data_IF_751459640000
#
_entry.id   IF_751459640000
#
_cell.length_a   1.000
_cell.length_b   1.000
_cell.length_c   1.000
_cell.angle_alpha   90.00
_cell.angle_beta   90.00
_cell.angle_gamma   90.00
#
_symmetry.space_group_name_H-M   'P 1'
#
loop_
_entity.id
_entity.type
_entity.pdbx_description
1 polymer ?
#
# COMPACT_ATOMS: atom_id res chain seq x y z
N UNK A 1 18.08 -4.74 -1.59
CA UNK A 1 16.58 -4.37 -2.37
C UNK A 1 16.22 -4.51 -3.21
N UNK A 2 15.12 -5.27 -3.64
CA UNK A 2 14.84 -5.20 -4.91
C UNK A 2 13.06 -4.39 -5.39
N UNK A 3 13.38 -3.56 -6.17
CA UNK A 3 12.65 -2.35 -6.20
C UNK A 3 12.32 -2.52 -8.19
N UNK A 4 10.47 -2.14 -8.10
CA UNK A 4 10.70 -1.46 -9.70
C UNK A 4 11.23 -0.01 -10.17
N UNK A 5 11.10 0.37 -11.29
CA UNK A 5 11.66 1.96 -12.02
C UNK A 5 10.69 2.57 -11.63
N UNK A 6 10.88 3.78 -11.04
CA UNK A 6 10.45 4.76 -10.28
C UNK A 6 11.44 6.13 -10.38
N UNK A 7 10.70 7.46 -10.09
CA UNK A 7 11.32 8.71 -10.26
C UNK A 7 11.65 9.03 -8.47
N UNK A 8 11.80 8.01 -7.59
CA UNK A 8 11.76 7.67 -6.55
C UNK A 8 13.09 7.10 -6.15
N UNK A 9 13.96 6.74 -7.20
CA UNK A 9 14.86 5.37 -7.63
C UNK A 9 16.23 6.43 -6.78
N UNK A 10 16.39 7.27 -7.02
CA UNK A 10 17.94 8.04 -6.76
C UNK A 10 17.71 7.93 -5.17
N UNK A 11 16.98 8.25 -4.67
CA UNK A 11 16.88 8.44 -2.89
C UNK A 11 16.74 7.20 -2.63
N UNK A 12 16.22 6.49 -2.84
CA UNK A 12 16.07 4.71 -2.14
C UNK A 12 17.36 4.03 -2.71
N UNK A 13 18.06 4.40 -3.90
CA UNK A 13 19.68 4.08 -4.10
C UNK A 13 20.51 4.45 -3.14
N UNK A 14 20.66 5.79 -3.24
CA UNK A 14 21.60 6.19 -2.75
C UNK A 14 21.08 5.76 -0.80
N UNK A 15 20.44 5.55 -0.68
CA UNK A 15 19.63 4.97 1.11
C UNK A 15 20.25 3.94 1.30
N UNK A 16 19.76 3.05 0.92
CA UNK A 16 19.82 1.29 0.42
C UNK A 16 21.85 1.11 1.00
N UNK A 17 21.97 2.21 -0.13
CA UNK A 17 23.68 1.46 -0.25
C UNK A 17 24.91 2.57 0.91
N UNK A 18 24.24 3.48 1.40
CA UNK A 18 24.91 4.07 2.55
C UNK A 18 24.78 3.27 4.10
N UNK A 19 23.43 2.93 3.83
CA UNK A 19 23.00 1.52 4.94
C UNK A 19 23.43 0.75 4.93
N UNK A 20 24.13 -0.13 3.65
CA UNK A 20 24.81 -1.32 3.13
C UNK A 20 26.35 -0.83 3.44
N UNK A 21 26.98 0.00 3.10
CA UNK A 21 28.56 -0.08 3.11
C UNK A 21 28.82 0.12 5.00
N UNK A 22 27.62 0.91 5.97
CA UNK A 22 27.82 0.82 7.25
C UNK A 22 27.68 0.14 7.88
N UNK A 23 26.43 -0.46 7.77
CA UNK A 23 25.96 -1.48 8.60
C UNK A 23 26.15 -2.74 8.44
N UNK A 24 26.50 -2.89 6.76
CA UNK A 24 27.00 -4.30 6.26
C UNK A 24 27.92 -4.57 5.25
N UNK A 25 29.30 -3.99 5.61
CA UNK A 25 30.38 -3.99 5.08
C UNK A 25 31.04 -5.19 4.53
N UNK A 26 30.76 -6.39 5.16
CA UNK A 26 31.37 -7.74 4.82
C UNK A 26 30.32 -8.31 4.28
N UNK A 27 29.11 -7.96 2.93
CA UNK A 27 28.34 -8.10 2.56
C UNK A 27 29.01 -7.67 1.29
N UNK A 28 29.02 -9.12 0.07
CA UNK A 28 29.63 -8.93 -1.30
C UNK A 28 28.82 -8.48 -1.81
N UNK A 29 29.00 -7.02 -2.33
CA UNK A 29 28.21 -6.42 -3.40
C UNK A 29 28.09 -6.80 -4.59
N UNK A 30 29.17 -7.48 -5.13
CA UNK A 30 28.70 -7.63 -6.75
C UNK A 30 27.81 -9.06 -6.82
N UNK A 31 27.59 -9.75 -5.75
CA UNK A 31 26.85 -11.22 -5.18
C UNK A 31 25.58 -10.79 -4.64
N UNK A 32 25.52 -9.80 -3.79
CA UNK A 32 24.53 -8.93 -3.30
C UNK A 32 24.23 -7.55 -3.06
N UNK A 33 24.11 -7.33 -4.71
CA UNK A 33 23.99 -5.99 -4.59
C UNK A 33 22.68 -5.07 -3.46
N UNK A 34 23.43 -3.98 -3.01
CA UNK A 34 22.47 -3.07 -2.20
C UNK A 34 20.98 -3.08 -2.93
N UNK A 35 20.78 -2.76 -4.56
CA UNK A 35 19.35 -2.32 -4.95
C UNK A 35 19.51 -3.40 -5.95
N UNK A 36 18.80 -3.88 -6.37
CA UNK A 36 18.54 -4.59 -7.46
C UNK A 36 16.90 -4.28 -8.08
N UNK A 37 16.87 -3.73 -9.32
CA UNK A 37 15.93 -3.35 -10.09
C UNK A 37 15.44 -4.33 -11.03
N UNK A 38 13.78 -4.37 -10.88
CA UNK A 38 13.54 -5.40 -11.92
C UNK A 38 12.38 -4.95 -12.43
N UNK A 39 11.87 -6.11 -13.36
CA UNK A 39 10.50 -5.19 -13.92
C UNK A 39 9.24 -6.17 -12.91
N UNK A 40 8.14 -5.30 -12.94
CA UNK A 40 7.17 -5.85 -12.07
C UNK A 40 6.33 -7.51 -12.20
N UNK A 41 6.76 -7.67 -13.64
CA UNK A 41 6.78 -9.00 -13.80
C UNK A 41 7.60 -9.98 -13.26
N UNK A 42 8.56 -9.58 -13.19
CA UNK A 42 9.43 -10.62 -12.75
C UNK A 42 9.98 -10.51 -10.54
N UNK A 43 8.97 -9.58 -10.34
CA UNK A 43 8.71 -9.50 -8.69
C UNK A 43 7.28 -10.84 -8.73
N UNK A 44 7.61 -12.06 -8.71
CA UNK A 44 7.06 -13.00 -8.20
C UNK A 44 6.39 -13.17 -7.18
N UNK A 45 6.72 -12.65 -5.92
CA UNK A 45 6.10 -12.90 -4.63
C UNK A 45 5.40 -11.69 -4.69
N UNK A 46 5.16 -10.43 -5.25
CA UNK A 46 4.41 -9.17 -5.12
C UNK A 46 2.95 -9.55 -6.05
N UNK A 47 3.56 -10.40 -7.22
CA UNK A 47 2.41 -11.16 -8.27
C UNK A 47 1.81 -11.84 -7.39
N UNK A 48 1.85 -12.78 -6.67
CA UNK A 48 1.12 -13.66 -6.08
C UNK A 48 0.29 -13.36 -4.65
N UNK A 49 0.81 -11.96 -4.14
CA UNK A 49 0.22 -11.29 -3.40
C UNK A 49 -1.30 -10.47 -4.10
N UNK A 50 -0.99 -10.39 -5.24
CA UNK A 50 -2.15 -9.59 -5.92
C UNK A 50 -3.22 -10.60 -6.38
N UNK A 51 -2.58 -12.06 -6.41
CA UNK A 51 -3.93 -12.84 -6.97
C UNK A 51 -4.51 -13.36 -5.48
N UNK A 52 -3.55 -13.82 -4.31
CA UNK A 52 -4.46 -13.78 -3.30
C UNK A 52 -5.61 -12.78 -2.38
N UNK A 53 -4.71 -11.29 -2.62
CA UNK A 53 -5.75 -10.41 -2.25
C UNK A 53 -6.77 -10.23 -3.07
N UNK A 54 -6.78 -10.57 -4.56
CA UNK A 54 -8.28 -10.69 -5.47
C UNK A 54 -9.19 -11.58 -5.32
N UNK A 55 -8.73 -13.10 -4.55
CA UNK A 55 -9.63 -13.84 -4.49
C UNK A 55 -9.72 -13.88 -2.83
N UNK A 56 -9.60 -12.78 -1.89
CA UNK A 56 -9.51 -13.21 -0.60
C UNK A 56 -10.78 -11.64 -0.53
N UNK A 57 -10.82 -10.43 -0.99
CA UNK A 57 -11.67 -9.42 -1.74
C UNK A 57 -13.15 -10.28 -1.81
N UNK A 58 -12.83 -11.25 -3.07
CA UNK A 58 -14.01 -11.73 -3.94
C UNK A 58 -15.03 -10.69 -4.63
N UNK A 59 -14.15 -10.14 -4.99
CA UNK A 59 -13.97 -8.64 -5.73
C UNK A 59 -13.76 -8.45 -6.64
N UNK A 60 -14.11 -8.29 -8.41
CA UNK A 60 -13.33 -7.69 -9.55
C UNK A 60 -13.36 -6.10 -8.57
N UNK A 61 -12.33 -5.77 -8.15
CA UNK A 61 -12.06 -4.27 -7.91
C UNK A 61 -12.14 -3.47 -9.57
N UNK A 62 -11.71 -3.92 -10.33
CA UNK A 62 -11.22 -3.01 -11.58
C UNK A 62 -12.87 -2.99 -12.14
N UNK A 63 -13.62 -4.01 -12.27
CA UNK A 63 -14.82 -4.52 -12.80
C UNK A 63 -16.01 -3.13 -11.73
N UNK A 64 -15.67 -3.13 -9.97
CA UNK A 64 -16.80 -2.16 -9.53
C UNK A 64 -16.07 -0.83 -10.04
N UNK A 65 -15.04 -0.56 -10.07
CA UNK A 65 -14.93 0.87 -10.63
C UNK A 65 -15.31 1.16 -12.28
N UNK A 66 -14.87 0.75 -12.95
CA UNK A 66 -15.61 0.56 -14.35
C UNK A 66 -17.40 0.67 -14.76
N UNK A 67 -18.23 -0.10 -13.49
CA UNK A 67 -19.15 -0.04 -13.43
C UNK A 67 -19.76 0.92 -12.80
N UNK A 68 -18.93 2.00 -12.52
CA UNK A 68 -19.30 3.41 -12.54
C UNK A 68 -19.27 4.69 -13.66
N UNK A 69 -18.33 4.20 -14.16
CA UNK A 69 -18.67 4.70 -15.72
C UNK A 69 -19.55 4.61 -16.71
N UNK A 70 -19.63 2.96 -16.44
CA UNK A 70 -20.23 2.15 -17.56
C UNK A 70 -22.21 2.79 -17.27
N UNK A 71 -22.01 2.92 -15.94
CA UNK A 71 -23.47 3.18 -15.25
C UNK A 71 -23.74 4.69 -15.80
N UNK A 72 -23.30 5.54 -16.19
CA UNK A 72 -23.15 7.06 -16.02
C UNK A 72 -23.05 7.52 -14.60
N UNK A 73 -22.34 7.20 -13.86
CA UNK A 73 -21.94 7.71 -12.52
C UNK A 73 -21.36 8.87 -12.27
N UNK A 74 -20.15 8.61 -13.41
CA UNK A 74 -19.04 8.75 -13.31
C UNK A 74 -18.28 9.69 -14.40
N UNK A 75 -18.42 11.18 -14.77
CA UNK A 75 -18.17 11.54 -16.05
C UNK A 75 -16.43 11.70 -15.74
N UNK A 76 -15.76 11.79 -16.77
CA UNK A 76 -13.98 12.04 -16.81
C UNK A 76 -14.07 13.38 -17.41
N UNK A 77 -14.60 14.08 -17.94
CA UNK A 77 -14.63 15.33 -17.93
C UNK A 77 -15.08 16.47 -17.15
N UNK A 78 -16.09 15.66 -15.95
CA UNK A 78 -15.80 16.88 -15.24
C UNK A 78 -15.02 17.04 -13.77
N UNK A 79 -14.14 17.88 -13.58
CA UNK A 79 -12.91 17.83 -12.75
C UNK A 79 -13.25 17.50 -11.11
N UNK A 80 -14.64 17.87 -10.73
CA UNK A 80 -15.29 17.72 -9.62
C UNK A 80 -15.52 16.23 -8.88
N UNK A 81 -15.79 15.64 -10.82
CA UNK A 81 -15.80 13.78 -10.14
C UNK A 81 -14.58 13.25 -10.26
N UNK A 82 -13.50 13.73 -10.88
CA UNK A 82 -12.42 13.42 -10.83
C UNK A 82 -11.48 13.68 -9.78
N UNK A 83 -11.87 14.60 -9.32
CA UNK A 83 -11.19 14.74 -7.47
C UNK A 83 -12.11 14.29 -6.42
N UNK A 84 -13.25 14.07 -6.74
CA UNK A 84 -13.93 13.15 -5.61
C UNK A 84 -13.79 11.73 -5.50
N UNK A 85 -13.53 11.17 -6.96
CA UNK A 85 -12.90 9.70 -7.19
C UNK A 85 -11.84 9.49 -6.66
N UNK A 86 -10.44 10.33 -6.60
CA UNK A 86 -9.50 10.19 -6.60
C UNK A 86 -9.49 10.61 -4.88
N UNK A 87 -10.55 10.69 -4.28
CA UNK A 87 -10.58 10.87 -2.95
C UNK A 87 -11.47 9.96 -2.23
N UNK A 88 -12.40 9.23 -2.88
CA UNK A 88 -13.11 8.36 -2.36
C UNK A 88 -12.29 6.80 -2.49
N UNK A 89 -11.78 7.01 -3.60
CA UNK A 89 -11.81 5.05 -4.41
C UNK A 89 -10.62 4.97 -3.41
N UNK A 90 -8.96 5.96 -3.48
CA UNK A 90 -8.15 5.32 -2.98
C UNK A 90 -8.41 5.07 -1.12
N UNK A 91 -9.41 5.75 -0.56
CA UNK A 91 -9.53 4.69 1.18
C UNK A 91 -10.08 4.04 1.35
N UNK A 92 -11.07 3.25 0.34
CA UNK A 92 -12.01 2.11 0.15
C UNK A 92 -11.23 1.43 -0.48
N UNK A 93 -10.15 1.11 -1.03
CA UNK A 93 -9.39 0.54 -1.54
C UNK A 93 -7.92 0.10 -0.54
N UNK A 94 -7.93 1.49 0.37
CA UNK A 94 -6.69 0.91 1.76
C UNK A 94 -7.52 0.26 2.51
N UNK A 95 -8.66 0.14 2.91
CA UNK A 95 -9.64 -0.63 4.03
C UNK A 95 -9.31 -2.09 3.11
N UNK A 96 -9.64 -2.08 2.07
CA UNK A 96 -9.60 -3.30 1.37
C UNK A 96 -7.76 -4.18 1.62
N UNK A 97 -7.00 -3.10 1.24
CA UNK A 97 -5.58 -3.79 1.57
C UNK A 97 -5.14 -4.27 2.55
N UNK A 98 -6.02 -3.20 4.10
CA UNK A 98 -5.47 -3.23 5.84
C UNK A 98 -5.90 -4.34 6.16
N UNK A 99 -7.45 -4.95 5.49
CA UNK A 99 -7.83 -6.21 5.91
C UNK A 99 -7.45 -7.05 5.58
N UNK A 100 -6.80 -6.74 3.95
CA UNK A 100 -5.97 -8.43 3.55
C UNK A 100 -4.75 -8.31 4.67
N UNK A 101 -3.94 -7.65 4.41
CA UNK A 101 -2.77 -6.87 5.22
C UNK A 101 -3.15 -8.19 6.80
N UNK A 102 -3.90 -7.75 7.66
CA UNK A 102 -4.57 -8.42 8.83
C UNK A 102 -4.87 -9.99 8.79
N UNK A 103 -5.46 -10.27 7.85
CA UNK A 103 -5.90 -12.23 7.46
C UNK A 103 -4.49 -12.16 7.29
N UNK A 104 -3.72 -11.62 6.29
CA UNK A 104 -2.69 -12.75 5.58
C UNK A 104 -1.64 -12.74 6.76
N UNK A 105 -1.28 -11.69 7.63
CA UNK A 105 -0.46 -11.59 8.74
C UNK A 105 -0.83 -12.60 9.98
N UNK A 106 -2.04 -12.94 9.78
CA UNK A 106 -3.14 -13.78 11.01
C UNK A 106 -3.00 -15.61 10.48
N UNK A 107 -3.31 -15.76 9.14
CA UNK A 107 -3.48 -17.13 8.74
C UNK A 107 -2.48 -17.66 9.29
N UNK A 108 -3.08 -19.00 9.54
CA UNK A 108 -2.64 -20.05 9.66
C UNK A 108 -1.26 -20.70 8.40
N UNK A 109 -0.54 -20.87 8.45
CA UNK A 109 0.64 -21.21 7.40
C UNK A 109 0.48 -22.86 7.95
N UNK A 110 -0.07 -23.95 7.14
CA UNK A 110 0.25 -25.25 6.75
C UNK A 110 1.30 -26.17 7.76
N UNK A 111 1.51 -26.97 8.93
CA UNK A 111 2.70 -27.68 9.04
C UNK A 111 2.97 -28.45 7.68
N UNK A 112 4.32 -27.89 7.29
CA UNK A 112 4.86 -28.96 6.85
C UNK A 112 5.86 -29.68 7.18
N UNK A 113 6.67 -31.09 7.28
CA UNK A 113 7.91 -31.53 8.01
C UNK A 113 8.92 -31.02 7.33
N UNK A 114 9.24 -31.10 6.25
CA UNK A 114 10.34 -30.60 5.32
C UNK A 114 11.02 -29.10 4.82
N UNK A 115 9.91 -28.30 5.55
CA UNK A 115 9.99 -26.72 5.44
C UNK A 115 10.47 -26.09 6.67
N UNK A 116 11.60 -25.75 6.62
CA UNK A 116 12.60 -24.98 7.62
C UNK A 116 11.34 -23.56 8.17
N UNK A 117 10.67 -23.01 7.24
CA UNK A 117 10.18 -21.36 7.17
C UNK A 117 8.65 -21.80 8.14
N UNK A 118 8.41 -20.98 8.84
CA UNK A 118 6.99 -20.41 9.13
C UNK A 118 6.21 -21.37 9.71
N UNK A 119 6.37 -22.93 9.54
CA UNK A 119 5.70 -23.75 8.98
C UNK A 119 4.94 -24.24 10.63
N UNK A 120 3.39 -23.91 10.23
CA UNK A 120 2.44 -24.09 11.58
C UNK A 120 2.54 -23.29 12.48
N UNK A 121 2.79 -21.33 11.79
CA UNK A 121 2.85 -20.80 12.88
C UNK A 121 2.27 -19.51 11.52
N UNK A 122 1.57 -18.51 12.09
CA UNK A 122 1.18 -17.29 11.49
C UNK A 122 2.57 -16.43 11.41
N UNK A 123 2.57 -15.79 9.70
CA UNK A 123 3.48 -14.91 9.54
C UNK A 123 3.77 -13.36 10.95
N UNK A 124 2.72 -13.17 11.47
CA UNK A 124 2.98 -12.44 12.83
C UNK A 124 3.26 -12.54 13.52
N UNK A 125 3.06 -13.99 14.41
CA UNK A 125 3.58 -14.46 15.57
C UNK A 125 5.43 -15.17 15.13
N UNK A 126 5.33 -15.33 14.28
CA UNK A 126 6.70 -15.58 13.26
C UNK A 126 7.84 -14.67 13.47
N UNK A 127 6.94 -13.31 13.64
CA UNK A 127 7.92 -11.90 12.85
C UNK A 127 7.73 -11.41 14.67
N UNK A 128 6.78 -11.44 15.47
CA UNK A 128 6.75 -10.93 16.75
C UNK A 128 7.82 -11.45 17.85
N UNK A 129 6.92 -12.98 17.52
CA UNK A 129 7.83 -14.19 18.84
C UNK A 129 9.01 -15.36 17.89
N UNK A 130 10.19 -14.97 17.59
CA UNK A 130 10.30 -16.03 16.94
C UNK A 130 10.80 -17.28 17.82
N UNK A 131 10.56 -18.47 17.55
CA UNK A 131 11.45 -19.63 18.45
C UNK A 131 12.68 -19.73 18.01
N UNK A 132 13.64 -19.41 18.58
CA UNK A 132 15.15 -19.46 17.80
C UNK A 132 15.55 -20.74 17.90
N UNK A 133 14.96 -21.63 17.76
CA UNK A 133 15.35 -22.84 17.59
C UNK A 133 14.85 -23.58 16.41
N UNK A 134 13.87 -22.62 15.56
CA UNK A 134 13.22 -22.80 14.13
C UNK A 134 13.94 -21.53 13.57
N UNK A 135 13.91 -21.07 13.71
CA UNK A 135 13.99 -19.58 13.28
C UNK A 135 15.48 -18.65 13.28
N UNK A 136 15.86 -18.27 12.23
CA UNK A 136 17.14 -17.41 12.09
C UNK A 136 16.92 -16.11 12.03
N UNK A 137 17.19 -15.01 13.07
CA UNK A 137 17.06 -13.55 12.27
C UNK A 137 18.11 -13.46 11.28
N UNK A 138 17.80 -12.65 10.19
CA UNK A 138 18.16 -12.58 8.87
C UNK A 138 18.20 -11.14 8.87
N UNK A 139 17.39 -10.06 9.85
CA UNK A 139 17.75 -8.45 9.51
C UNK A 139 18.60 -8.14 10.08
N UNK A 140 18.89 -6.99 9.74
CA UNK A 140 20.41 -6.04 10.37
C UNK A 140 19.68 -5.27 11.11
N UNK A 141 19.94 -4.78 12.14
CA UNK A 141 19.47 -3.68 13.28
C UNK A 141 20.01 -2.04 12.39
N UNK A 142 19.22 -1.07 11.90
CA UNK A 142 20.12 0.31 11.84
C UNK A 142 19.33 0.96 12.71
N UNK A 143 20.24 2.26 13.19
CA UNK A 143 19.93 2.80 14.54
C UNK A 143 19.04 4.06 13.57
N UNK A 144 17.60 3.98 14.56
CA UNK A 144 16.76 5.62 14.32
C UNK A 144 17.29 6.36 14.06
N UNK A 145 18.33 7.32 14.75
CA UNK A 145 18.76 8.52 14.26
C UNK A 145 19.08 8.65 12.69
N UNK A 146 19.42 7.60 12.24
CA UNK A 146 19.99 7.52 10.67
C UNK A 146 19.03 7.51 9.89
N UNK A 147 18.12 6.44 10.28
CA UNK A 147 16.65 6.81 9.13
C UNK A 147 16.17 8.19 9.39
N UNK A 148 15.90 8.60 10.14
CA UNK A 148 15.12 9.54 10.43
C UNK A 148 16.05 10.89 9.89
N UNK A 149 17.30 11.26 9.69
CA UNK A 149 18.13 11.87 9.12
C UNK A 149 18.27 11.56 7.20
N UNK A 150 18.33 10.14 7.04
CA UNK A 150 17.64 9.95 5.74
C UNK A 150 16.55 10.39 5.54
N UNK A 151 15.17 10.02 6.20
CA UNK A 151 13.79 10.65 5.78
C UNK A 151 13.79 12.06 5.50
N UNK A 152 14.51 12.94 6.49
CA UNK A 152 14.59 14.45 6.45
C UNK A 152 15.47 14.84 4.86
N UNK A 153 16.10 14.02 4.53
CA UNK A 153 16.50 14.33 2.74
C UNK A 153 15.67 14.55 1.71
N UNK A 154 14.23 13.88 1.77
CA UNK A 154 13.26 13.62 1.08
C UNK A 154 12.57 14.89 1.13
N UNK A 155 12.61 15.69 -0.32
CA UNK A 155 12.02 17.04 -0.12
C UNK A 155 10.52 16.42 -0.58
N UNK A 156 10.02 15.68 -0.43
CA UNK A 156 8.18 15.76 -0.85
C UNK A 156 8.23 14.99 0.85
N UNK A 157 7.27 15.38 1.51
CA UNK A 157 6.42 14.69 2.76
C UNK A 157 5.82 13.31 2.52
N UNK A 158 5.83 12.34 3.86
CA UNK A 158 4.74 11.50 3.17
C UNK A 158 3.39 12.12 3.18
N UNK A 159 2.90 12.81 3.54
CA UNK A 159 1.72 13.06 3.47
C UNK A 159 1.16 13.77 2.27
N UNK A 160 2.30 14.78 1.68
CA UNK A 160 2.61 15.01 0.64
C UNK A 160 2.19 13.97 -0.83
N UNK A 161 2.88 13.47 -0.37
CA UNK A 161 3.14 11.98 -2.02
C UNK A 161 2.04 10.90 -1.43
N UNK A 162 1.39 10.93 -0.68
CA UNK A 162 -0.16 10.24 -0.20
C UNK A 162 -1.11 11.07 -0.72
N UNK A 163 -1.27 12.43 -1.17
CA UNK A 163 -2.44 13.22 -1.12
C UNK A 163 -3.04 12.61 -2.74
N UNK A 164 -4.15 12.58 -2.50
CA UNK A 164 -5.02 12.66 -4.06
C UNK A 164 -5.24 13.48 -4.94
N UNK A 165 -5.45 14.58 -3.84
CA UNK A 165 -6.42 15.78 -4.38
C UNK A 165 -5.66 17.02 -3.52
N UNK A 166 -5.80 18.23 -3.97
CA UNK A 166 -5.87 19.63 -3.64
C UNK A 166 -5.60 19.75 -2.05
N UNK A 167 -5.20 20.49 -1.49
CA UNK A 167 -5.86 20.38 0.48
C UNK A 167 -7.32 21.40 0.80
N UNK A 168 -8.14 21.81 -0.72
CA UNK A 168 -8.98 22.82 -0.86
C UNK A 168 -9.90 21.81 -1.06
N UNK A 169 -10.28 20.98 -1.94
CA UNK A 169 -10.67 19.86 -2.33
C UNK A 169 -11.40 18.55 -1.09
N UNK A 170 -9.64 18.19 -0.62
CA UNK A 170 -9.56 17.57 0.72
C UNK A 170 -10.51 17.86 1.75
N UNK A 171 -10.75 19.08 1.88
CA UNK A 171 -11.00 19.58 3.06
C UNK A 171 -12.87 19.59 2.89
N UNK A 172 -13.05 20.35 1.32
CA UNK A 172 -14.60 20.09 0.89
C UNK A 172 -15.57 18.96 1.28
N UNK A 173 -14.46 17.77 0.43
CA UNK A 173 -14.48 16.35 0.87
C UNK A 173 -14.83 15.62 1.97
N UNK A 174 -14.02 16.29 3.08
CA UNK A 174 -13.92 15.67 4.47
C UNK A 174 -15.60 16.41 5.17
N UNK A 175 -15.28 17.70 4.55
CA UNK A 175 -16.40 18.51 5.50
C UNK A 175 -18.16 18.05 4.97
N UNK A 176 -18.03 17.58 3.30
CA UNK A 176 -18.90 16.80 2.81
C UNK A 176 -19.11 15.61 3.52
N UNK A 177 -18.64 14.56 3.47
CA UNK A 177 -18.20 12.78 4.06
C UNK A 177 -19.01 13.32 5.75
N UNK A 178 -18.24 14.00 6.23
CA UNK A 178 -18.94 14.25 7.58
C UNK A 178 -20.45 14.98 7.66
N UNK A 179 -20.87 15.61 6.55
CA UNK A 179 -22.43 15.85 6.62
C UNK A 179 -23.05 14.87 6.18
N UNK A 180 -22.85 13.89 5.25
CA UNK A 180 -23.68 12.42 5.13
C UNK A 180 -23.08 11.27 6.08
N UNK A 181 -22.53 11.92 7.29
CA UNK A 181 -22.65 10.81 8.60
C UNK A 181 -21.51 9.92 8.16
N UNK A 182 -20.35 10.11 7.40
CA UNK A 182 -19.39 9.08 7.43
C UNK A 182 -19.68 7.78 6.95
N UNK A 183 -20.11 6.99 6.32
CA UNK A 183 -20.90 6.13 5.62
C UNK A 183 -19.63 5.16 5.65
N UNK A 184 -20.08 3.86 6.28
CA UNK A 184 -18.95 3.12 6.00
C UNK A 184 -17.87 2.29 4.60
N UNK A 185 -16.93 2.67 4.36
CA UNK A 185 -16.23 2.40 2.76
C UNK A 185 -15.65 1.06 2.69
N UNK A 186 -15.48 0.50 3.63
CA UNK A 186 -15.32 -0.93 3.50
C UNK A 186 -15.96 -2.16 2.74
N UNK A 187 -17.21 -1.75 2.10
CA UNK A 187 -18.44 -2.10 0.80
C UNK A 187 -18.43 -1.87 0.01
N UNK A 188 -16.78 -2.08 -0.95
CA UNK A 188 -16.73 -1.49 -2.22
C UNK A 188 -18.38 -1.41 -3.07
N UNK A 189 -19.37 -2.15 -2.84
CA UNK A 189 -20.50 -2.19 -3.61
C UNK A 189 -21.18 -1.08 -3.51
N UNK A 190 -21.16 -0.39 -2.31
CA UNK A 190 -22.03 1.10 -1.76
C UNK A 190 -21.20 2.57 -2.45
N UNK A 191 -19.35 1.96 -2.45
CA UNK A 191 -18.96 3.07 -2.81
C UNK A 191 -19.41 4.02 -4.13
N UNK A 192 -19.81 3.85 -5.04
CA UNK A 192 -20.67 4.87 -5.87
C UNK A 192 -21.83 4.83 -5.38
N UNK A 193 -22.60 4.43 -4.34
CA UNK A 193 -23.97 5.17 -3.99
C UNK A 193 -23.84 6.09 -3.15
N UNK A 194 -22.44 6.27 -2.12
CA UNK A 194 -21.91 6.95 -1.05
C UNK A 194 -20.76 8.38 -2.23
N UNK A 195 -20.54 8.00 -3.36
CA UNK A 195 -19.84 8.87 -4.82
C UNK A 195 -20.89 10.10 -4.86
N UNK A 196 -22.80 9.43 -5.02
CA UNK A 196 -22.98 10.10 -5.67
C UNK A 196 -24.12 11.00 -5.14
N UNK A 197 -24.41 10.36 -3.45
CA UNK A 197 -24.67 11.43 -2.64
C UNK A 197 -23.68 12.20 -2.15
N UNK A 198 -22.80 12.18 -1.66
CA UNK A 198 -21.28 13.14 -1.99
C UNK A 198 -21.52 14.54 -2.78
N UNK A 199 -21.48 14.03 -4.12
CA UNK A 199 -21.82 14.90 -5.27
C UNK A 199 -22.98 15.43 -4.99
N UNK A 200 -24.00 15.28 -3.99
CA UNK A 200 -25.15 16.18 -4.49
C UNK A 200 -24.94 17.11 -3.73
N UNK A 201 -24.05 17.35 -2.35
CA UNK A 201 -23.58 18.25 -1.22
C UNK A 201 -22.52 19.28 -1.92
N UNK A 202 -21.78 18.72 -2.57
CA UNK A 202 -20.34 19.13 -3.48
C UNK A 202 -20.91 20.37 -4.42
N UNK A 203 -20.59 22.46 -4.39
CA UNK A 203 -20.56 23.15 -5.04
C UNK A 203 -20.09 22.98 -6.33
N UNK A 204 -20.98 22.70 -7.21
CA UNK A 204 -20.54 22.86 -8.84
C UNK A 204 -19.69 23.92 -9.71
N UNK A 205 -19.70 24.95 -9.13
CA UNK A 205 -19.15 26.22 -9.39
C UNK A 205 -17.53 26.19 -8.60
N UNK A 206 -16.77 24.89 -8.73
CA UNK A 206 -15.64 25.31 -8.30
C UNK A 206 -14.41 24.88 -9.51
#
# INVERSE_FOLDING_TARGET
MVTNKGSEIPYLFAYQTGLRDVYTPNVDVARFPPVFQLKSVHNTPIEGLWHWFSEMCGLNIKEMIIAGYQNGIYNLNDPIHLSLFNWLWPQALQLQLDHFSEYWNNHKIRSQKRKPNMSGSTPRHAFIAPDPTRITKCYIDVDKPVVEALREQIPISCGDSMQFVNHEFLQLAEETYDAIGRPDLSDLRQVWDIFSVMLIHIPQDM
#
